data_IF_183744571406
#
_entry.id   IF_183744571406
#
_cell.length_a   1.000
_cell.length_b   1.000
_cell.length_c   1.000
_cell.angle_alpha   90.00
_cell.angle_beta   90.00
_cell.angle_gamma   90.00
#
_symmetry.space_group_name_H-M   'P 1'
#
loop_
_entity.id
_entity.type
_entity.pdbx_description
1 polymer ?
#
# COMPACT_ATOMS: atom_id res chain seq x y z
N UNK A 1 24.67 11.65 -4.88
CA UNK A 1 25.18 11.32 -6.31
C UNK A 1 24.88 11.96 -7.75
N UNK A 2 23.55 12.03 -8.14
CA UNK A 2 23.11 13.06 -9.31
C UNK A 2 23.56 14.04 -8.66
N UNK A 3 23.36 14.74 -7.92
CA UNK A 3 23.56 16.13 -7.41
C UNK A 3 25.40 16.41 -7.72
N UNK A 4 26.01 15.24 -7.96
CA UNK A 4 27.59 15.91 -8.15
C UNK A 4 26.97 16.18 -9.85
N UNK A 5 26.85 14.98 -10.78
CA UNK A 5 26.41 14.57 -11.73
C UNK A 5 25.77 16.28 -12.10
N UNK A 6 25.22 16.86 -11.77
CA UNK A 6 24.78 17.99 -11.94
C UNK A 6 25.35 19.24 -11.81
N UNK A 7 26.02 19.49 -11.26
CA UNK A 7 27.55 20.20 -10.62
C UNK A 7 28.57 19.88 -11.41
N UNK A 8 29.07 19.09 -12.17
CA UNK A 8 30.19 18.76 -13.35
C UNK A 8 29.50 18.98 -14.50
N UNK A 9 28.25 19.10 -14.75
CA UNK A 9 27.72 19.77 -15.70
C UNK A 9 26.61 20.49 -15.94
N UNK A 10 27.22 21.76 -15.10
CA UNK A 10 25.35 22.92 -15.12
C UNK A 10 25.24 23.49 -16.56
N UNK A 11 25.82 23.24 -17.51
CA UNK A 11 24.93 23.85 -18.76
C UNK A 11 24.17 23.03 -19.22
N UNK A 12 24.39 21.53 -18.80
CA UNK A 12 24.01 20.37 -19.84
C UNK A 12 22.48 20.34 -18.47
N UNK A 13 22.83 20.58 -17.72
CA UNK A 13 21.80 20.41 -16.78
C UNK A 13 20.35 21.32 -17.17
N UNK A 14 21.01 22.53 -17.58
CA UNK A 14 20.05 23.93 -17.76
C UNK A 14 19.70 23.75 -19.03
N UNK A 15 20.03 22.74 -20.14
CA UNK A 15 19.80 23.49 -21.68
C UNK A 15 19.59 21.69 -22.36
N UNK A 16 20.07 20.40 -21.71
CA UNK A 16 20.06 19.02 -22.32
C UNK A 16 18.70 18.46 -21.99
N UNK A 17 17.72 18.00 -22.15
CA UNK A 17 16.71 17.24 -21.63
C UNK A 17 17.17 15.84 -21.07
N UNK A 18 18.46 15.22 -21.94
CA UNK A 18 19.08 14.05 -21.67
C UNK A 18 19.52 14.25 -20.03
N UNK A 19 19.96 15.01 -19.76
CA UNK A 19 20.50 15.16 -18.67
C UNK A 19 19.27 15.32 -17.69
N UNK A 20 18.62 16.66 -18.17
CA UNK A 20 17.18 16.52 -16.91
C UNK A 20 15.68 16.00 -16.50
N UNK A 21 15.75 14.98 -17.71
CA UNK A 21 15.15 13.76 -16.84
C UNK A 21 15.63 12.26 -15.71
N UNK A 22 16.66 12.53 -16.21
CA UNK A 22 17.12 11.29 -15.14
C UNK A 22 17.59 12.19 -13.60
N UNK A 23 17.40 13.91 -13.64
CA UNK A 23 17.53 14.46 -12.68
C UNK A 23 16.35 14.63 -12.00
N UNK A 24 15.13 14.79 -13.42
CA UNK A 24 13.63 14.78 -12.25
C UNK A 24 13.87 13.55 -11.33
N UNK A 25 13.74 12.54 -12.21
CA UNK A 25 13.78 10.81 -11.45
C UNK A 25 14.56 11.20 -10.22
N UNK A 26 15.81 11.10 -10.26
CA UNK A 26 16.25 11.01 -8.85
C UNK A 26 16.08 11.78 -7.62
N UNK A 27 15.34 13.73 -8.34
CA UNK A 27 14.95 13.87 -7.23
C UNK A 27 13.38 13.97 -7.17
N UNK A 28 12.74 13.31 -7.74
CA UNK A 28 11.57 12.78 -7.48
C UNK A 28 11.35 11.60 -6.41
N UNK A 29 12.16 10.54 -6.83
CA UNK A 29 12.54 9.30 -5.89
C UNK A 29 13.04 9.95 -4.43
N UNK A 30 13.93 11.01 -4.60
CA UNK A 30 14.68 11.12 -2.97
C UNK A 30 13.74 12.34 -2.16
N UNK A 31 12.29 13.28 -3.00
CA UNK A 31 11.49 14.22 -2.83
C UNK A 31 10.24 13.25 -2.17
N UNK A 32 10.01 12.01 -2.44
CA UNK A 32 9.06 11.12 -2.22
C UNK A 32 9.47 10.21 -0.95
N UNK A 33 10.97 10.03 -1.03
CA UNK A 33 11.44 9.04 0.18
C UNK A 33 11.73 9.84 1.33
N UNK A 34 12.16 10.95 1.26
CA UNK A 34 12.25 12.02 2.41
C UNK A 34 10.48 12.15 3.04
N UNK A 35 9.51 12.53 2.52
CA UNK A 35 8.30 12.41 2.87
C UNK A 35 7.00 11.75 3.32
N UNK A 36 7.97 10.07 2.65
CA UNK A 36 7.67 8.97 2.91
C UNK A 36 7.76 8.97 4.14
N UNK A 37 9.04 8.92 4.73
CA UNK A 37 10.01 9.03 6.34
C UNK A 37 8.92 9.54 7.23
N UNK A 38 8.94 10.88 6.97
CA UNK A 38 8.35 12.06 7.66
C UNK A 38 6.79 11.59 8.14
N UNK A 39 6.22 11.26 6.86
CA UNK A 39 4.42 10.68 7.03
C UNK A 39 4.02 9.61 7.71
N UNK A 40 5.30 8.34 7.43
CA UNK A 40 5.32 7.24 8.41
C UNK A 40 5.63 7.75 9.63
N UNK A 41 6.16 8.59 10.27
CA UNK A 41 6.56 8.93 11.72
C UNK A 41 5.58 9.87 11.91
N UNK A 42 4.55 10.47 11.32
CA UNK A 42 3.19 11.01 11.40
C UNK A 42 2.59 10.28 12.04
N UNK A 43 1.94 9.38 11.15
CA UNK A 43 1.30 8.45 11.25
C UNK A 43 1.27 7.69 12.38
N UNK A 44 2.69 7.34 12.93
CA UNK A 44 2.97 6.23 14.06
C UNK A 44 2.51 6.94 15.33
N UNK A 45 2.70 8.30 15.58
CA UNK A 45 2.21 9.11 16.56
C UNK A 45 1.02 9.26 16.74
N UNK A 46 0.09 9.55 15.55
CA UNK A 46 -1.16 9.31 15.67
C UNK A 46 -1.60 7.88 16.43
N UNK A 47 -1.23 7.04 15.86
CA UNK A 47 -1.72 5.68 16.50
C UNK A 47 -1.32 5.10 17.82
N UNK A 48 0.29 6.31 17.97
CA UNK A 48 0.18 6.11 19.69
C UNK A 48 -0.71 6.97 20.77
N UNK A 49 -1.44 7.81 20.00
CA UNK A 49 -2.22 8.69 20.58
C UNK A 49 -3.24 7.44 20.60
N UNK A 50 -3.89 7.34 19.58
CA UNK A 50 -5.11 5.92 19.68
C UNK A 50 -4.70 4.95 20.83
N UNK A 51 -3.71 4.19 20.85
CA UNK A 51 -3.45 3.58 22.16
C UNK A 51 -3.47 4.14 23.93
N UNK A 52 -3.82 5.43 23.80
CA UNK A 52 -4.29 6.09 24.91
C UNK A 52 -5.80 5.97 24.88
N UNK A 53 -6.61 5.48 24.11
CA UNK A 53 -7.73 5.59 24.35
C UNK A 53 -8.75 5.03 25.15
N UNK A 54 -8.20 4.13 26.27
CA UNK A 54 -8.82 3.09 27.02
C UNK A 54 -8.35 4.29 28.69
N UNK A 55 -7.34 4.79 28.67
CA UNK A 55 -7.03 5.97 29.72
C UNK A 55 -7.58 7.48 29.38
N UNK A 56 -7.85 7.87 28.43
CA UNK A 56 -8.34 9.07 28.11
C UNK A 56 -9.94 9.28 27.59
N UNK A 57 -10.02 8.32 26.71
CA UNK A 57 -11.20 7.87 26.40
C UNK A 57 -11.37 8.57 24.93
N UNK A 58 -12.03 7.61 23.72
CA UNK A 58 -12.14 7.66 22.65
C UNK A 58 -12.07 8.99 21.93
N UNK A 59 -12.86 9.83 22.37
CA UNK A 59 -13.19 11.53 22.10
C UNK A 59 -11.63 12.05 21.90
N UNK A 60 -11.13 12.22 23.12
CA UNK A 60 -9.71 12.37 23.44
C UNK A 60 -8.19 11.66 22.43
N UNK A 61 -8.69 10.52 22.57
CA UNK A 61 -7.64 10.24 21.76
C UNK A 61 -7.57 10.58 20.28
N UNK A 62 -9.09 10.23 19.63
CA UNK A 62 -9.14 10.94 18.38
C UNK A 62 -9.23 12.15 17.93
N UNK A 63 -9.47 13.08 18.94
CA UNK A 63 -8.67 14.58 18.78
C UNK A 63 -7.15 14.80 18.78
N UNK A 64 -6.36 14.11 19.90
CA UNK A 64 -5.13 13.79 20.11
C UNK A 64 -4.61 13.31 18.34
N UNK A 65 -5.08 12.16 17.78
CA UNK A 65 -4.55 11.95 16.91
C UNK A 65 -4.57 12.66 15.60
N UNK A 66 -6.03 13.20 15.38
CA UNK A 66 -6.01 14.56 14.19
C UNK A 66 -5.00 15.20 14.31
N UNK A 67 -4.83 15.72 15.52
CA UNK A 67 -4.10 17.14 15.46
C UNK A 67 -2.45 16.37 15.51
N UNK A 68 -2.03 15.26 15.45
CA UNK A 68 -0.84 14.79 14.77
C UNK A 68 -0.81 14.77 12.98
N UNK A 69 -2.09 14.41 12.79
CA UNK A 69 -2.52 13.73 11.39
C UNK A 69 -2.06 14.78 10.17
N UNK A 70 -2.84 16.40 11.29
CA UNK A 70 -2.68 17.49 10.60
C UNK A 70 -1.57 18.00 10.03
N UNK A 71 -0.51 17.62 10.86
CA UNK A 71 1.28 17.91 10.56
C UNK A 71 1.45 17.84 9.32
N UNK A 72 0.71 17.11 8.20
CA UNK A 72 1.37 16.41 6.93
C UNK A 72 0.98 17.63 6.01
N UNK A 73 0.13 18.70 6.36
CA UNK A 73 -0.38 19.43 5.58
C UNK A 73 0.73 20.67 5.46
N UNK A 74 1.54 20.68 7.07
CA UNK A 74 2.21 21.62 6.50
C UNK A 74 3.88 21.18 6.94
N UNK A 75 4.06 19.84 5.93
CA UNK A 75 5.50 19.41 5.70
C UNK A 75 6.32 19.61 4.89
N UNK A 76 7.67 20.23 5.48
CA UNK A 76 8.55 21.20 4.72
C UNK A 76 9.69 20.79 4.61
N UNK A 77 9.54 19.05 4.86
CA UNK A 77 11.25 18.27 4.88
C UNK A 77 11.85 17.98 4.09
N UNK A 78 11.13 18.33 2.49
CA UNK A 78 11.14 18.00 1.46
C UNK A 78 11.45 19.36 0.39
N UNK A 79 11.02 20.51 1.06
CA UNK A 79 11.03 21.76 0.36
C UNK A 79 11.74 22.49 -0.84
N UNK A 80 13.35 21.79 -0.78
CA UNK A 80 14.39 21.99 -1.72
C UNK A 80 14.31 20.83 -2.89
N UNK A 81 14.07 19.92 -2.33
CA UNK A 81 13.88 18.86 -3.60
C UNK A 81 12.62 19.60 -4.52
N UNK A 82 11.16 20.12 -3.71
CA UNK A 82 10.17 20.18 -4.27
C UNK A 82 10.22 21.29 -5.23
N UNK A 83 11.37 22.22 -5.25
CA UNK A 83 11.57 23.73 -5.60
C UNK A 83 12.78 22.89 -6.92
N UNK A 84 13.32 22.34 -6.69
CA UNK A 84 14.24 21.84 -7.84
C UNK A 84 13.49 20.88 -8.78
N UNK A 85 12.14 19.92 -8.17
CA UNK A 85 11.24 19.31 -9.11
C UNK A 85 10.59 20.73 -10.04
N UNK A 86 9.63 21.65 -9.41
CA UNK A 86 9.09 22.49 -10.19
C UNK A 86 10.03 23.27 -11.34
N UNK A 87 11.54 23.51 -10.68
CA UNK A 87 12.67 23.74 -12.05
C UNK A 87 12.68 22.92 -13.08
N UNK A 88 12.86 21.94 -12.59
CA UNK A 88 13.18 20.98 -13.98
C UNK A 88 12.44 21.30 -14.78
N UNK A 89 10.83 20.90 -14.10
CA UNK A 89 9.43 21.07 -14.83
C UNK A 89 9.70 21.90 -16.08
N UNK A 90 9.81 23.17 -15.53
CA UNK A 90 10.02 24.21 -16.18
C UNK A 90 10.81 23.54 -17.47
N UNK A 91 11.97 23.46 -16.80
CA UNK A 91 13.17 23.69 -17.76
C UNK A 91 12.99 22.11 -19.10
N UNK A 92 12.65 21.34 -18.28
CA UNK A 92 11.86 20.25 -19.72
C UNK A 92 10.65 20.49 -20.45
N UNK A 93 10.02 20.95 -20.37
CA UNK A 93 8.85 21.89 -21.05
C UNK A 93 9.16 22.79 -22.04
N UNK A 94 10.70 23.83 -21.72
CA UNK A 94 10.99 24.04 -22.57
C UNK A 94 12.12 23.63 -23.60
N UNK A 95 12.72 22.51 -22.87
CA UNK A 95 13.30 21.82 -24.06
C UNK A 95 13.08 20.81 -24.78
N UNK A 96 11.68 20.34 -24.55
CA UNK A 96 11.15 19.26 -25.29
C UNK A 96 9.22 19.17 -25.12
N UNK A 97 9.36 20.51 -24.57
CA UNK A 97 7.94 20.36 -24.57
C UNK A 97 6.94 19.17 -23.32
N UNK A 98 7.53 18.72 -22.76
CA UNK A 98 7.07 17.99 -21.87
C UNK A 98 5.92 18.59 -20.78
N UNK A 99 5.08 17.67 -20.18
CA UNK A 99 3.38 18.50 -19.83
C UNK A 99 3.84 17.95 -18.51
N UNK A 100 4.45 18.22 -17.60
CA UNK A 100 4.26 17.46 -15.95
C UNK A 100 3.61 18.09 -15.35
N UNK A 101 2.35 19.03 -15.60
CA UNK A 101 1.55 19.06 -15.23
C UNK A 101 0.41 20.24 -15.63
N UNK A 102 -0.71 20.01 -15.12
CA UNK A 102 -1.99 20.70 -16.06
C UNK A 102 -1.82 22.24 -15.87
N UNK A 103 -1.70 22.71 -14.95
CA UNK A 103 -1.65 24.23 -14.54
C UNK A 103 -0.87 24.98 -15.58
N UNK A 104 0.49 24.22 -15.54
CA UNK A 104 1.41 25.29 -16.00
C UNK A 104 1.82 24.63 -17.43
N UNK A 105 1.66 23.30 -18.11
CA UNK A 105 2.41 22.83 -19.42
C UNK A 105 1.15 21.85 -19.84
N UNK A 106 -0.16 21.73 -19.66
CA UNK A 106 -1.18 21.88 -20.63
C UNK A 106 -1.22 19.99 -20.65
N UNK A 107 -1.08 19.49 -19.13
CA UNK A 107 -1.28 18.29 -19.67
C UNK A 107 -2.83 17.69 -19.26
N UNK A 108 -3.16 16.71 -20.02
CA UNK A 108 -4.77 16.44 -20.33
C UNK A 108 -5.55 16.41 -19.06
N UNK A 109 -4.56 15.47 -18.58
CA UNK A 109 -5.15 14.63 -17.12
C UNK A 109 -3.93 14.60 -16.00
N UNK A 110 -4.21 14.37 -14.52
CA UNK A 110 -3.79 14.43 -13.42
C UNK A 110 -2.44 12.71 -13.98
N UNK A 111 -3.72 11.38 -14.60
CA UNK A 111 -2.95 10.41 -14.69
C UNK A 111 -2.58 9.99 -15.84
N UNK A 112 -2.49 11.41 -16.16
CA UNK A 112 -1.28 11.23 -17.74
C UNK A 112 -0.47 11.74 -17.83
N UNK A 113 0.82 11.09 -16.89
CA UNK A 113 1.96 12.03 -17.21
C UNK A 113 2.30 13.33 -16.19
N UNK A 114 1.18 13.81 -16.20
CA UNK A 114 1.47 15.30 -15.31
C UNK A 114 1.77 14.86 -13.55
N UNK A 115 3.15 14.33 -13.50
CA UNK A 115 3.77 14.24 -12.06
C UNK A 115 3.76 15.01 -11.21
N UNK A 116 4.04 16.07 -11.45
CA UNK A 116 4.56 17.58 -11.00
C UNK A 116 2.98 17.39 -9.88
N UNK A 117 1.47 17.69 -10.54
CA UNK A 117 0.22 17.45 -9.99
C UNK A 117 0.45 16.81 -8.77
N UNK A 118 1.01 15.50 -8.61
CA UNK A 118 1.05 14.68 -7.23
C UNK A 118 2.08 14.77 -6.32
N UNK A 119 2.55 16.13 -6.20
CA UNK A 119 4.05 16.96 -5.41
C UNK A 119 2.88 16.91 -3.89
N UNK A 120 2.01 17.25 -3.86
CA UNK A 120 1.57 17.07 -2.36
C UNK A 120 0.44 16.27 -1.94
N UNK A 121 0.24 15.25 -2.95
CA UNK A 121 0.13 13.78 -2.35
C UNK A 121 0.25 13.36 -0.99
N UNK A 122 -1.05 12.38 -0.16
CA UNK A 122 -0.52 12.33 1.09
C UNK A 122 -0.39 11.11 0.90
N UNK A 123 0.98 10.78 1.55
CA UNK A 123 2.02 8.77 1.44
C UNK A 123 1.51 8.28 3.22
N UNK A 124 0.79 8.56 3.41
CA UNK A 124 0.18 8.07 4.19
C UNK A 124 -1.43 7.56 4.89
N UNK A 125 -2.39 6.79 5.72
CA UNK A 125 -3.80 6.57 5.98
C UNK A 125 -4.19 7.71 6.62
N UNK A 126 -3.65 9.30 6.70
CA UNK A 126 -4.76 10.21 7.09
C UNK A 126 -6.30 10.19 6.44
N UNK A 127 -6.37 10.24 5.37
CA UNK A 127 -7.92 9.82 4.97
C UNK A 127 -8.88 9.01 5.05
N UNK A 128 -8.25 7.77 5.54
CA UNK A 128 -8.84 6.76 6.07
C UNK A 128 -9.15 6.72 7.22
N UNK A 129 -8.27 7.14 7.65
CA UNK A 129 -8.07 7.22 9.33
C UNK A 129 -9.55 8.63 10.26
N UNK A 130 -9.38 9.15 8.66
CA UNK A 130 -10.27 10.17 9.64
C UNK A 130 -11.59 9.90 9.04
N UNK A 131 -11.72 9.06 8.39
CA UNK A 131 -12.96 8.35 7.84
C UNK A 131 -13.59 7.54 8.58
N UNK A 132 -12.75 6.68 9.53
CA UNK A 132 -13.00 5.99 10.39
C UNK A 132 -13.26 6.59 11.90
N UNK A 133 -12.17 7.61 12.32
CA UNK A 133 -12.77 8.59 13.15
C UNK A 133 -14.12 8.60 13.28
N UNK A 134 -14.33 9.43 12.22
CA UNK A 134 -15.98 9.82 11.83
C UNK A 134 -16.93 9.02 12.49
N UNK A 135 -16.93 7.25 11.87
CA UNK A 135 -17.77 6.79 11.85
C UNK A 135 -17.68 6.35 13.46
N UNK A 136 -16.40 5.84 14.12
CA UNK A 136 -16.37 5.90 15.65
C UNK A 136 -16.93 6.85 16.69
N UNK A 137 -16.94 8.27 16.05
CA UNK A 137 -17.71 8.87 16.96
C UNK A 137 -19.06 9.08 16.89
N UNK A 138 -19.99 8.66 15.61
CA UNK A 138 -20.94 8.48 15.78
C UNK A 138 -21.70 7.04 16.78
N UNK A 139 -21.06 6.22 17.19
CA UNK A 139 -21.02 5.29 17.85
C UNK A 139 -21.83 5.83 19.19
N UNK A 140 -22.57 5.13 19.93
CA UNK A 140 -23.52 5.98 20.86
C UNK A 140 -22.47 5.03 22.18
N UNK A 141 -22.06 3.63 22.12
CA UNK A 141 -21.32 2.84 23.05
C UNK A 141 -19.77 3.03 23.27
N UNK A 142 -19.43 3.72 24.20
CA UNK A 142 -17.99 3.79 23.91
C UNK A 142 -17.16 2.46 24.48
N UNK A 143 -18.02 1.72 24.79
CA UNK A 143 -16.73 0.09 24.69
C UNK A 143 -16.97 -0.49 23.21
N UNK A 144 -17.87 0.01 22.47
CA UNK A 144 -17.43 -0.58 20.76
C UNK A 144 -16.52 0.86 20.01
N UNK A 145 -16.83 1.56 20.35
CA UNK A 145 -15.58 2.54 19.99
C UNK A 145 -14.28 2.17 20.31
N UNK A 146 -13.82 1.83 21.50
CA UNK A 146 -12.50 1.23 21.93
C UNK A 146 -12.68 -0.23 21.58
N UNK A 147 -13.30 -0.51 21.29
CA UNK A 147 -13.24 -1.38 20.59
C UNK A 147 -12.73 -1.60 19.34
N UNK A 148 -13.11 -0.52 18.05
CA UNK A 148 -12.97 -0.17 16.79
C UNK A 148 -11.39 0.24 16.60
N UNK A 149 -11.27 1.27 17.56
CA UNK A 149 -9.97 1.93 17.78
C UNK A 149 -8.67 0.94 18.06
N UNK A 150 -9.23 -0.01 19.00
CA UNK A 150 -7.93 -0.94 19.28
C UNK A 150 -7.61 -2.11 18.10
N UNK A 151 -8.75 -2.10 16.68
CA UNK A 151 -8.96 -2.51 15.78
C UNK A 151 -7.62 -2.08 14.94
N UNK A 152 -7.76 -0.78 14.89
CA UNK A 152 -6.93 0.02 13.95
C UNK A 152 -5.35 0.30 14.94
N UNK A 153 -5.26 0.25 15.86
CA UNK A 153 -4.41 0.15 16.71
C UNK A 153 -3.02 -0.98 16.38
N UNK A 154 -4.24 -1.72 16.30
CA UNK A 154 -3.63 -3.66 16.21
C UNK A 154 -3.56 -4.11 15.02
N UNK A 155 -3.77 -3.39 13.67
CA UNK A 155 -4.10 -3.34 12.33
C UNK A 155 -3.30 -4.52 11.54
N UNK A 156 -1.99 -4.51 11.72
CA UNK A 156 -1.05 -5.38 11.30
C UNK A 156 -0.22 -6.00 12.27
N UNK A 157 -1.04 -6.35 13.14
CA UNK A 157 -0.20 -7.16 14.97
C UNK A 157 -1.17 -8.36 14.41
N UNK A 158 -1.12 -9.84 14.10
CA UNK A 158 -1.83 -10.81 14.21
C UNK A 158 -1.90 -11.43 15.30
N UNK A 159 -1.15 -10.46 16.12
CA UNK A 159 -1.26 -11.76 17.96
C UNK A 159 0.09 -12.84 17.99
N UNK A 160 0.26 -12.83 19.00
CA UNK A 160 1.74 -14.03 19.47
C UNK A 160 1.31 -15.61 18.57
N UNK A 161 2.58 -15.91 17.56
CA UNK A 161 2.51 -17.07 16.80
C UNK A 161 1.28 -16.69 15.45
N UNK A 162 1.34 -15.35 15.12
CA UNK A 162 0.31 -15.15 13.36
C UNK A 162 1.25 -14.35 12.96
N UNK A 163 0.91 -14.16 11.54
CA UNK A 163 1.86 -13.33 10.58
C UNK A 163 1.29 -12.43 9.76
N UNK A 164 1.64 -11.57 9.19
CA UNK A 164 1.48 -10.49 8.68
C UNK A 164 1.93 -10.21 7.47
N UNK A 165 1.23 -9.94 6.32
CA UNK A 165 1.90 -9.79 4.73
C UNK A 165 1.12 -8.58 4.00
N UNK A 166 1.91 -7.69 3.57
CA UNK A 166 1.61 -6.23 2.95
C UNK A 166 1.65 -7.06 1.09
N UNK A 167 1.23 -6.77 0.79
CA UNK A 167 1.78 -7.82 -0.97
C UNK A 167 1.75 -6.92 -1.70
N UNK A 168 1.62 -5.78 -1.71
CA UNK A 168 1.84 -5.24 -2.62
C UNK A 168 3.12 -4.05 -2.06
N UNK A 169 3.54 -4.10 -0.97
CA UNK A 169 4.63 -3.87 -0.72
C UNK A 169 6.34 -4.84 -0.39
N UNK A 170 7.10 -4.72 -1.69
CA UNK A 170 7.75 -5.66 -1.31
C UNK A 170 8.85 -6.06 -0.43
N UNK A 171 8.79 -5.14 0.67
CA UNK A 171 9.74 -5.45 1.76
C UNK A 171 8.98 -6.16 3.14
N UNK A 172 7.53 -6.58 2.70
CA UNK A 172 6.65 -6.86 3.67
C UNK A 172 5.75 -7.89 3.02
N UNK A 173 6.59 -9.02 2.40
CA UNK A 173 5.59 -10.23 2.06
C UNK A 173 6.73 -11.15 2.01
N UNK A 174 6.83 -11.62 3.10
CA UNK A 174 7.98 -12.68 3.72
C UNK A 174 7.34 -14.31 2.84
N UNK A 175 5.90 -14.35 2.76
CA UNK A 175 5.32 -15.60 2.93
C UNK A 175 5.14 -15.63 1.46
N UNK A 176 5.06 -14.70 0.57
CA UNK A 176 4.83 -14.74 -1.11
C UNK A 176 5.65 -15.65 -1.86
N UNK A 177 5.03 -16.35 -2.40
CA UNK A 177 6.36 -16.99 -3.51
C UNK A 177 6.30 -16.54 -4.55
N UNK A 178 7.17 -16.83 -5.55
CA UNK A 178 8.74 -17.43 -4.68
C UNK A 178 9.59 -16.25 -3.99
N UNK A 179 10.16 -16.97 -2.77
CA UNK A 179 10.71 -16.30 -2.20
C UNK A 179 11.69 -15.42 -2.37
N UNK A 180 12.90 -16.36 -3.42
CA UNK A 180 13.69 -15.68 -4.31
C UNK A 180 13.16 -15.36 -5.32
N UNK A 181 13.24 -13.45 -5.39
CA UNK A 181 13.04 -12.59 -6.35
C UNK A 181 13.95 -12.37 -7.44
N UNK A 182 14.92 -12.68 -6.98
CA UNK A 182 16.05 -12.28 -8.00
C UNK A 182 16.57 -13.37 -9.05
N UNK A 183 16.15 -14.41 -8.10
CA UNK A 183 15.83 -15.82 -9.31
C UNK A 183 14.78 -15.79 -10.46
N UNK A 184 13.76 -15.47 -9.47
CA UNK A 184 12.24 -15.64 -10.24
C UNK A 184 12.51 -13.93 -11.23
N UNK A 185 12.40 -12.97 -10.88
CA UNK A 185 12.61 -11.79 -11.96
C UNK A 185 13.69 -12.50 -13.07
N UNK A 186 14.91 -13.05 -12.92
CA UNK A 186 15.89 -13.69 -14.07
C UNK A 186 14.64 -14.78 -15.09
N UNK A 187 14.35 -15.63 -14.45
CA UNK A 187 13.50 -15.99 -14.75
C UNK A 187 12.19 -16.42 -15.77
N UNK A 188 11.46 -15.38 -15.05
CA UNK A 188 10.06 -14.45 -15.64
C UNK A 188 10.45 -12.63 -15.63
N UNK A 189 10.82 -12.39 -16.53
CA UNK A 189 11.37 -10.61 -16.24
C UNK A 189 9.89 -10.42 -16.62
N UNK A 190 9.06 -11.01 -17.05
CA UNK A 190 7.72 -10.13 -17.72
C UNK A 190 6.51 -10.70 -16.57
N UNK A 191 7.00 -11.08 -15.31
CA UNK A 191 5.61 -11.68 -14.04
C UNK A 191 4.91 -12.62 -14.69
N UNK A 192 4.96 -13.82 -15.69
CA UNK A 192 3.84 -14.45 -16.50
C UNK A 192 3.55 -15.74 -15.47
N UNK A 193 4.12 -16.29 -15.08
CA UNK A 193 3.86 -17.16 -14.06
C UNK A 193 4.48 -16.91 -12.94
N UNK A 194 4.81 -15.48 -12.53
CA UNK A 194 5.14 -15.42 -10.75
C UNK A 194 4.25 -13.89 -10.57
N UNK A 195 4.12 -13.81 -9.34
CA UNK A 195 3.57 -12.89 -8.97
C UNK A 195 4.47 -11.40 -9.45
N UNK A 196 3.24 -10.40 -9.91
CA UNK A 196 3.75 -8.67 -9.81
C UNK A 196 3.44 -8.28 -9.08
N UNK A 197 4.19 -6.92 -8.46
CA UNK A 197 2.89 -5.72 -7.89
C UNK A 197 3.03 -4.60 -8.44
N UNK A 198 1.21 -4.77 -8.88
CA UNK A 198 -0.07 -4.22 -9.27
C UNK A 198 -0.30 -3.12 -8.77
N UNK A 199 -0.99 -1.76 -9.44
CA UNK A 199 -1.84 -1.10 -8.38
C UNK A 199 -3.33 -0.74 -8.99
N UNK A 200 -4.18 -0.59 -7.92
CA UNK A 200 -5.75 -0.25 -8.37
C UNK A 200 -6.13 1.09 -8.80
N UNK A 201 -7.17 1.02 -8.98
CA UNK A 201 -7.41 2.33 -9.35
C UNK A 201 -8.01 3.11 -8.24
N UNK A 202 -7.20 3.36 -7.13
CA UNK A 202 -7.49 4.01 -6.05
C UNK A 202 -7.35 5.26 -5.82
N UNK A 203 -7.08 6.62 -7.01
CA UNK A 203 -6.77 7.80 -6.94
C UNK A 203 -8.08 8.62 -6.99
N UNK A 204 -8.44 9.50 -6.62
CA UNK A 204 -9.14 10.38 -7.50
C UNK A 204 -8.36 11.52 -8.14
N UNK A 205 -8.71 11.65 -9.54
CA UNK A 205 -7.91 12.03 -10.06
C UNK A 205 -8.20 13.84 -10.31
N UNK A 206 -9.00 13.90 -9.71
CA UNK A 206 -9.96 15.55 -9.53
C UNK A 206 -9.29 15.90 -8.45
N UNK A 207 -9.28 15.11 -6.94
CA UNK A 207 -9.40 15.94 -5.82
C UNK A 207 -7.60 15.54 -5.42
N UNK A 208 -6.85 14.74 -6.18
CA UNK A 208 -5.03 14.22 -5.91
C UNK A 208 -5.45 13.84 -4.48
N UNK A 209 -6.30 12.78 -4.43
CA UNK A 209 -6.00 12.10 -2.71
C UNK A 209 -6.24 10.72 -3.35
N UNK A 210 -6.23 10.15 -2.24
CA UNK A 210 -7.47 8.53 -2.40
C UNK A 210 -8.51 8.63 -2.29
N UNK A 211 -9.32 7.52 -3.28
CA UNK A 211 -10.65 7.38 -3.16
C UNK A 211 -11.33 7.21 -2.22
N UNK A 212 -10.59 5.78 -1.50
CA UNK A 212 -10.99 5.00 -0.06
C UNK A 212 -9.96 4.29 0.40
N UNK A 213 -10.17 3.92 1.52
CA UNK A 213 -9.55 2.83 1.68
C UNK A 213 -7.84 3.33 2.65
N UNK A 214 -7.06 1.88 2.51
CA UNK A 214 -5.60 2.46 3.14
C UNK A 214 -5.11 2.51 1.90
N UNK A 215 -3.37 3.33 2.00
CA UNK A 215 -2.24 3.03 1.32
C UNK A 215 -2.12 1.48 1.16
N UNK A 216 -2.11 0.64 2.13
CA UNK A 216 -1.40 -0.38 1.62
C UNK A 216 -2.55 -1.15 0.36
N UNK A 217 -3.97 -0.49 0.50
CA UNK A 217 -4.86 -1.58 -0.92
C UNK A 217 -4.82 -0.81 -2.34
N UNK A 218 -3.72 0.21 -2.32
CA UNK A 218 -3.61 0.96 -3.82
C UNK A 218 -2.64 0.08 -4.15
N UNK A 219 -2.25 -1.33 -4.47
CA UNK A 219 -1.18 -1.91 -4.85
C UNK A 219 -1.43 -2.94 -4.18
N UNK A 220 -1.08 -4.28 -5.06
CA UNK A 220 -1.46 -5.81 -4.42
C UNK A 220 -0.55 -6.35 -4.91
N UNK A 221 -0.59 -7.83 -4.33
CA UNK A 221 0.08 -8.70 -5.55
C UNK A 221 -1.40 -9.57 -6.22
N UNK A 222 -0.59 -9.59 -7.50
CA UNK A 222 -1.18 -10.07 -8.62
C UNK A 222 -0.34 -10.94 -9.67
N UNK A 223 -1.33 -11.95 -10.03
CA UNK A 223 -0.84 -12.62 -11.00
C UNK A 223 -1.46 -12.72 -12.11
N UNK A 224 -0.97 -12.99 -13.64
CA UNK A 224 -1.15 -13.12 -15.18
C UNK A 224 -2.08 -14.35 -15.46
N UNK A 225 -3.03 -13.97 -16.01
CA UNK A 225 -3.95 -15.17 -16.91
C UNK A 225 -4.60 -16.31 -15.79
N UNK A 226 -3.92 -17.69 -15.87
CA UNK A 226 -4.71 -18.39 -14.43
C UNK A 226 -3.16 -18.53 -13.84
N UNK A 227 -2.50 -18.10 -13.39
CA UNK A 227 -1.03 -18.48 -12.68
C UNK A 227 -1.88 -18.48 -10.95
N UNK A 228 -1.54 -19.67 -10.36
CA UNK A 228 -2.52 -19.54 -9.00
C UNK A 228 -1.43 -18.31 -8.41
N UNK A 229 -1.81 -17.67 -7.66
CA UNK A 229 -1.20 -16.49 -6.27
C UNK A 229 -1.20 -17.59 -5.11
N UNK A 230 0.11 -18.04 -4.81
CA UNK A 230 0.74 -18.69 -3.60
C UNK A 230 1.59 -17.94 -2.51
N UNK A 231 1.03 -18.19 -1.62
CA UNK A 231 2.07 -17.91 -0.37
C UNK A 231 2.32 -19.36 0.73
N UNK A 232 3.46 -19.54 1.35
CA UNK A 232 3.94 -20.52 2.52
C UNK A 232 4.26 -19.56 3.63
N UNK A 233 3.58 -20.18 4.69
CA UNK A 233 3.97 -20.27 6.10
C UNK A 233 4.96 -21.46 7.12
N UNK A 234 5.47 -21.27 7.19
CA UNK A 234 6.20 -22.40 8.47
C UNK A 234 6.35 -21.96 9.79
N UNK A 235 6.95 -23.02 10.80
CA UNK A 235 6.94 -22.55 11.65
C UNK A 235 5.66 -22.39 12.46
N UNK A 236 4.75 -22.89 11.74
CA UNK A 236 3.14 -22.90 13.30
C UNK A 236 3.33 -24.09 14.14
N UNK A 237 2.38 -23.39 14.92
CA UNK A 237 1.76 -24.41 16.41
C UNK A 237 1.03 -25.73 15.73
N UNK A 238 1.11 -26.73 15.62
CA UNK A 238 0.56 -27.98 15.08
C UNK A 238 -0.85 -28.31 15.76
N UNK A 239 -0.92 -27.69 16.98
CA UNK A 239 -1.78 -27.74 17.87
C UNK A 239 -2.96 -26.75 18.27
N UNK A 240 -2.92 -26.03 17.47
CA UNK A 240 -3.04 -24.62 17.05
C UNK A 240 -4.41 -24.47 16.33
N UNK A 241 -5.16 -23.43 16.06
CA UNK A 241 -6.31 -23.27 15.19
C UNK A 241 -5.56 -21.99 14.44
N UNK A 242 -5.95 -21.71 13.12
CA UNK A 242 -5.59 -20.84 12.54
C UNK A 242 -6.59 -19.89 11.91
N UNK A 243 -7.01 -18.55 11.60
CA UNK A 243 -8.00 -18.00 10.90
C UNK A 243 -6.87 -17.19 10.06
N UNK A 244 -7.55 -17.02 8.58
CA UNK A 244 -7.03 -16.11 7.69
C UNK A 244 -7.79 -15.07 8.15
N UNK A 245 -7.22 -14.04 7.65
CA UNK A 245 -7.80 -12.60 7.15
C UNK A 245 -6.87 -12.26 6.30
N UNK A 246 -8.17 -11.82 4.95
CA UNK A 246 -7.44 -11.16 3.73
C UNK A 246 -8.16 -10.20 2.67
N UNK A 247 -7.60 -9.21 2.49
CA UNK A 247 -8.11 -8.42 1.96
C UNK A 247 -7.85 -7.99 -0.07
N UNK A 248 -9.24 -8.26 -0.20
CA UNK A 248 -9.24 -8.47 -1.54
C UNK A 248 -9.41 -6.63 -2.30
N UNK A 249 -8.19 -6.62 -3.45
CA UNK A 249 -8.51 -5.35 -3.71
C UNK A 249 -7.56 -5.55 -4.81
N UNK A 250 -7.74 -5.12 -6.10
CA UNK A 250 -7.72 -4.75 -7.58
C UNK A 250 -8.33 -3.97 -8.05
N UNK A 251 -7.82 -3.72 -9.51
CA UNK A 251 -8.74 -2.96 -10.31
C UNK A 251 -9.46 -3.72 -10.85
N UNK A 252 -9.24 -4.76 -11.78
CA UNK A 252 -9.96 -6.42 -12.13
C UNK A 252 -10.80 -6.94 -11.29
N UNK A 253 -11.13 -6.29 -10.18
CA UNK A 253 -12.15 -7.32 -9.27
C UNK A 253 -12.48 -8.43 -9.53
N UNK A 254 -10.88 -9.26 -9.11
CA UNK A 254 -11.47 -10.60 -9.43
C UNK A 254 -12.00 -11.38 -8.96
N UNK A 255 -12.90 -12.86 -9.27
CA UNK A 255 -13.13 -13.74 -7.97
C UNK A 255 -12.60 -14.27 -8.24
N UNK A 256 -12.33 -15.21 -6.94
CA UNK A 256 -11.21 -16.41 -6.70
C UNK A 256 -11.57 -17.54 -5.64
N UNK A 257 -10.89 -18.88 -5.51
CA UNK A 257 -11.49 -19.21 -4.91
C UNK A 257 -10.22 -19.49 -3.84
N UNK A 258 -10.07 -19.83 -2.68
CA UNK A 258 -8.67 -20.09 -1.73
C UNK A 258 -8.89 -21.79 -1.42
N UNK A 259 -7.86 -22.44 -1.48
CA UNK A 259 -7.19 -23.49 -1.07
C UNK A 259 -5.75 -23.81 0.05
N UNK A 260 -6.06 -24.20 0.85
CA UNK A 260 -5.42 -24.83 1.91
C UNK A 260 -4.61 -26.14 1.32
N UNK A 261 -3.13 -26.21 1.00
CA UNK A 261 -2.38 -27.17 0.69
C UNK A 261 -2.71 -28.08 -0.65
N UNK A 262 -3.76 -27.03 -1.51
CA UNK A 262 -3.79 -27.38 -2.74
C UNK A 262 -5.55 -28.78 -2.55
N UNK A 263 -5.41 -28.39 -1.25
CA UNK A 263 -6.71 -30.12 -1.04
C UNK A 263 -7.64 -29.58 -0.55
N UNK A 264 -7.65 -28.44 0.52
CA UNK A 264 -8.62 -28.11 1.73
C UNK A 264 -9.49 -26.71 0.79
N UNK A 265 -10.64 -26.52 0.67
CA UNK A 265 -11.00 -25.04 0.23
C UNK A 265 -11.31 -24.83 1.66
N UNK A 266 -10.69 -23.23 1.75
CA UNK A 266 -10.94 -21.98 2.61
C UNK A 266 -12.16 -21.27 2.26
N UNK A 267 -12.67 -20.65 1.21
CA UNK A 267 -13.58 -20.52 0.41
C UNK A 267 -13.43 -20.72 -1.04
N UNK A 268 -14.64 -20.90 -1.27
CA UNK A 268 -15.09 -21.23 -2.63
C UNK A 268 -15.03 -19.55 -3.59
N UNK A 269 -15.78 -20.02 -4.89
CA UNK A 269 -16.05 -18.58 -5.27
C UNK A 269 -16.58 -17.06 -5.05
N UNK A 270 -15.50 -16.33 -4.46
CA UNK A 270 -15.55 -15.13 -3.73
C UNK A 270 -14.84 -14.23 -4.97
N UNK A 271 -16.82 -13.18 -5.41
CA UNK A 271 -15.75 -11.81 -5.72
C UNK A 271 -15.29 -10.68 -4.82
N UNK A 272 -14.13 -9.89 -5.40
CA UNK A 272 -13.84 -8.87 -4.67
C UNK A 272 -15.06 -8.72 -4.04
N UNK A 273 -15.40 -7.39 -2.34
CA UNK A 273 -16.44 -7.10 -2.14
C UNK A 273 -16.22 -5.57 -2.41
N UNK A 274 -17.35 -4.73 -2.51
CA UNK A 274 -17.64 -3.95 -3.43
C UNK A 274 -16.83 -2.83 -2.50
N UNK A 275 -17.43 -2.53 -0.96
CA UNK A 275 -16.47 -2.14 -0.28
C UNK A 275 -15.24 -2.66 0.25
N UNK A 276 -13.86 -2.36 0.46
CA UNK A 276 -13.21 -3.05 1.11
C UNK A 276 -12.38 -2.94 2.27
N UNK A 277 -12.72 -4.40 2.86
CA UNK A 277 -12.78 -4.89 3.82
C UNK A 277 -11.66 -6.32 4.42
N UNK A 278 -10.95 -6.45 5.09
CA UNK A 278 -10.29 -7.83 5.46
C UNK A 278 -11.41 -8.45 5.84
N UNK A 279 -11.23 -9.95 4.67
CA UNK A 279 -12.61 -10.79 5.20
C UNK A 279 -11.92 -11.65 6.20
N UNK A 280 -12.78 -12.86 6.86
CA UNK A 280 -11.65 -13.70 7.84
C UNK A 280 -12.29 -14.49 7.21
N UNK A 281 -11.34 -16.37 7.46
CA UNK A 281 -11.88 -17.59 6.89
C UNK A 281 -11.26 -18.45 7.82
N UNK A 282 -11.81 -19.36 8.90
CA UNK A 282 -11.04 -20.82 9.13
C UNK A 282 -9.97 -21.41 8.86
N UNK A 283 -8.77 -21.65 8.72
CA UNK A 283 -8.10 -22.75 8.43
C UNK A 283 -8.45 -23.83 8.85
N UNK A 284 -8.48 -25.16 7.55
CA UNK A 284 -8.56 -26.19 7.92
C UNK A 284 -7.64 -27.03 9.33
N UNK A 285 -7.85 -27.61 10.30
CA UNK A 285 -6.74 -27.69 10.71
C UNK A 285 -5.65 -28.93 10.34
N UNK A 286 -6.42 -29.80 9.70
CA UNK A 286 -5.35 -30.67 8.85
C UNK A 286 -4.41 -29.85 8.01
N UNK A 287 -4.52 -28.86 7.38
CA UNK A 287 -3.86 -27.86 6.76
C UNK A 287 -2.65 -27.19 7.19
N UNK A 288 -2.40 -27.44 8.76
CA UNK A 288 -1.77 -27.20 9.79
C UNK A 288 -0.80 -27.87 10.00
N UNK A 289 -1.54 -29.22 10.07
CA UNK A 289 -1.37 -30.21 11.58
C UNK A 289 0.36 -30.58 11.04
N UNK A 290 1.36 -30.86 10.55
CA UNK A 290 2.72 -30.69 9.73
C UNK A 290 3.90 -29.30 10.38
N UNK A 291 3.00 -28.40 10.51
CA UNK A 291 3.69 -27.06 11.23
C UNK A 291 4.08 -26.19 9.59
N UNK A 292 3.10 -26.82 8.72
CA UNK A 292 3.73 -25.49 7.10
C UNK A 292 2.14 -25.47 7.12
N UNK A 293 1.71 -24.47 6.06
CA UNK A 293 0.72 -23.98 5.19
C UNK A 293 1.12 -23.64 3.83
N UNK A 294 0.23 -24.05 3.15
CA UNK A 294 0.30 -23.55 1.47
C UNK A 294 -0.49 -23.33 1.34
N UNK A 295 -1.03 -21.42 1.25
CA UNK A 295 -2.37 -21.14 0.52
C UNK A 295 -2.33 -21.05 -1.08
N UNK A 296 -3.12 -21.03 -1.85
CA UNK A 296 -3.27 -20.63 -2.98
C UNK A 296 -4.44 -19.69 -3.48
N UNK A 297 -4.37 -19.14 -4.28
CA UNK A 297 -5.78 -18.40 -4.69
C UNK A 297 -5.33 -18.88 -6.21
N UNK A 298 -6.93 -18.81 -6.64
CA UNK A 298 -7.10 -19.25 -7.87
C UNK A 298 -7.87 -18.47 -8.67
N UNK A 299 -7.79 -18.15 -9.62
CA UNK A 299 -8.85 -17.17 -10.31
C UNK A 299 -9.63 -18.17 -10.97
N UNK A 300 -11.21 -17.55 -10.87
CA UNK A 300 -12.51 -18.22 -11.51
C UNK A 300 -13.03 -16.77 -12.50
N UNK A 301 -13.37 -15.84 -12.60
CA UNK A 301 -13.66 -14.57 -13.28
C UNK A 301 -12.54 -13.75 -12.92
N UNK A 302 -12.72 -12.63 -14.06
CA UNK A 302 -12.01 -11.74 -14.23
C UNK A 302 -10.70 -11.65 -14.99
N UNK A 303 -9.63 -11.23 -14.01
CA UNK A 303 -8.40 -10.84 -14.29
C UNK A 303 -7.27 -10.95 -13.73
N UNK A 304 -6.24 -11.88 -13.65
CA UNK A 304 -5.34 -12.19 -12.28
C UNK A 304 -6.06 -12.54 -10.54
N UNK A 305 -4.94 -13.19 -10.48
CA UNK A 305 -5.50 -13.08 -8.62
C UNK A 305 -5.43 -12.11 -8.03
N UNK A 306 -6.01 -11.47 -7.26
CA UNK A 306 -5.59 -9.76 -6.70
C UNK A 306 -5.69 -9.84 -5.50
N UNK A 307 -4.47 -10.08 -4.38
CA UNK A 307 -4.71 -10.32 -2.86
C UNK A 307 -3.96 -8.73 -2.01
N UNK A 308 -4.21 -7.67 -1.75
CA UNK A 308 -3.29 -6.81 -0.71
C UNK A 308 -2.54 -6.85 0.42
N UNK A 309 -3.50 -7.60 1.35
CA UNK A 309 -2.64 -8.23 2.62
C UNK A 309 -3.38 -9.22 3.15
N UNK A 310 -2.73 -10.15 3.80
CA UNK A 310 -3.19 -11.26 4.14
C UNK A 310 -2.60 -11.41 5.76
N UNK A 311 -3.56 -11.97 6.89
CA UNK A 311 -3.09 -12.34 8.11
C UNK A 311 -3.13 -13.93 8.52
N UNK A 312 -2.42 -14.31 8.83
CA UNK A 312 -2.42 -15.75 9.46
C UNK A 312 -2.38 -15.39 10.83
N UNK A 313 -3.55 -15.54 11.83
CA UNK A 313 -4.15 -15.60 13.16
C UNK A 313 -4.33 -16.37 13.66
N UNK A 314 -3.57 -16.80 14.76
CA UNK A 314 -3.61 -18.00 15.39
C UNK A 314 -4.58 -18.11 16.45
N UNK A 315 -5.31 -19.17 16.88
CA UNK A 315 -6.76 -18.95 18.10
C UNK A 315 -5.90 -20.00 19.05
#
# INVERSE_FOLDING_TARGET
HWQQIERQAPEAAQNNWRLQLPLLRANYDAYLRRRLIRHTEIEEQAIDRLREASHIGPKAAIAEARGVLAEVTTDDTAQDLKSRLLELGKLLNESIGLQLDKANYGAVRSDRGAVLDYLDFALNDRPWLETQFQQFLELEDTTEQLQRIQHIVDWEDPGPGGFYDDLGCVGRQPHLLPTDREAAWKADPGFVSTSQSEFGNRVNHGLLELNDGKLSWVNQAETLFGTPLRMRYTDLDPKASYRVRVTYAGRFRATMRLMADQHYEVHGPLPQPTETWPLEFTVPKAATSDGVLDLQWELLAQRGCQVAEVWLIKE
#
